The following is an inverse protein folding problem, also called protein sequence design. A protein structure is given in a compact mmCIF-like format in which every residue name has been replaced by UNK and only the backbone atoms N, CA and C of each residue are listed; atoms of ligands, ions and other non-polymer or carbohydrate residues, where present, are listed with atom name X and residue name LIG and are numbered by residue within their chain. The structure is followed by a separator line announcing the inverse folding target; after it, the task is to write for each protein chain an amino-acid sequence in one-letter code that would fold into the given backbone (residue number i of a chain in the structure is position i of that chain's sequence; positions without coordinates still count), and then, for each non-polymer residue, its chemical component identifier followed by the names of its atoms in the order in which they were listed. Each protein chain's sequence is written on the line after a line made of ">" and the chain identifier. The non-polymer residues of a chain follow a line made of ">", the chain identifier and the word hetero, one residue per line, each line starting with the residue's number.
data_IF_680353061173
#
_entry.id   IF_680353061173
#
_cell.length_a   1.000
_cell.length_b   1.000
_cell.length_c   1.000
_cell.angle_alpha   90.00
_cell.angle_beta   90.00
_cell.angle_gamma   90.00
#
_symmetry.space_group_name_H-M   'P 1'
#
loop_
_entity.id
_entity.type
_entity.pdbx_description
1 polymer ?
#
# COMPACT_ATOMS: atom_id res chain seq x y z
N UNK A 1 -14.51 -24.43 21.31
CA UNK A 1 -14.38 -23.88 22.33
C UNK A 1 -13.98 -22.56 22.62
N UNK A 2 -14.52 -21.53 22.65
CA UNK A 2 -13.42 -20.19 23.13
C UNK A 2 -12.54 -20.36 24.34
N UNK A 3 -11.61 -20.40 24.37
CA UNK A 3 -10.62 -20.83 25.85
C UNK A 3 -10.27 -19.55 26.60
N UNK A 4 -10.51 -18.22 26.00
CA UNK A 4 -10.27 -16.89 26.60
C UNK A 4 -11.30 -16.68 27.11
N UNK A 5 -10.71 -16.07 28.92
CA UNK A 5 -12.21 -15.41 29.30
C UNK A 5 -12.30 -13.86 28.93
N UNK A 6 -13.00 -13.16 28.81
CA UNK A 6 -13.50 -11.66 28.56
C UNK A 6 -12.61 -10.76 28.88
N UNK A 7 -11.93 -10.95 30.24
CA UNK A 7 -10.54 -10.40 30.75
C UNK A 7 -9.17 -10.58 29.67
N UNK A 8 -9.04 -11.64 29.49
CA UNK A 8 -7.98 -12.08 28.87
C UNK A 8 -8.26 -11.49 27.20
N UNK A 9 -9.18 -12.05 26.90
CA UNK A 9 -9.66 -11.35 25.55
C UNK A 9 -9.27 -9.67 25.42
N UNK A 10 -9.61 -8.78 26.36
CA UNK A 10 -9.43 -7.49 26.54
C UNK A 10 -8.11 -7.13 26.79
N UNK A 11 -7.28 -7.73 27.60
CA UNK A 11 -5.48 -7.96 27.52
C UNK A 11 -4.96 -7.96 25.82
N UNK A 12 -5.63 -9.00 25.64
CA UNK A 12 -5.22 -9.25 24.04
C UNK A 12 -5.27 -8.42 22.87
N UNK A 13 -6.55 -7.51 22.92
CA UNK A 13 -6.86 -6.83 21.97
C UNK A 13 -6.65 -5.26 22.50
N UNK A 14 -6.27 -4.77 23.66
CA UNK A 14 -5.48 -3.61 24.27
C UNK A 14 -3.80 -3.79 23.88
N UNK A 15 -3.16 -4.97 23.49
CA UNK A 15 -1.87 -5.28 23.45
C UNK A 15 -1.73 -5.52 22.19
N UNK A 16 -2.93 -5.18 20.88
CA UNK A 16 -2.61 -4.85 19.75
C UNK A 16 -2.06 -3.40 19.36
N UNK A 17 -0.87 -3.25 18.59
CA UNK A 17 -0.53 -1.99 18.06
C UNK A 17 -0.89 -1.84 16.82
N UNK A 18 -1.19 -0.28 16.62
CA UNK A 18 -1.60 -0.08 15.73
C UNK A 18 -0.78 0.26 14.56
N UNK A 19 0.66 0.32 15.24
CA UNK A 19 2.03 1.14 14.47
C UNK A 19 3.07 -0.02 14.85
N UNK A 20 3.73 0.12 14.17
CA UNK A 20 5.57 -0.60 14.29
C UNK A 20 5.21 -2.07 14.60
N UNK A 21 4.08 -2.41 13.99
CA UNK A 21 4.31 -3.72 14.21
C UNK A 21 5.42 -4.80 13.53
N UNK A 22 5.46 -5.97 13.71
CA UNK A 22 6.48 -6.90 13.63
C UNK A 22 6.72 -7.01 11.87
N UNK A 23 5.07 -7.04 11.28
CA UNK A 23 5.46 -7.35 9.75
C UNK A 23 6.19 -5.61 9.25
N UNK A 24 5.03 -4.96 9.58
CA UNK A 24 5.81 -3.31 8.82
C UNK A 24 7.47 -3.87 9.26
N UNK A 25 7.85 -3.77 10.24
CA UNK A 25 9.25 -3.63 10.70
C UNK A 25 9.93 -4.27 9.93
N UNK A 26 9.56 -5.76 9.65
CA UNK A 26 10.18 -6.63 8.31
C UNK A 26 10.45 -6.05 6.71
N UNK A 27 9.65 -5.04 6.71
CA UNK A 27 9.35 -4.86 4.74
C UNK A 27 10.55 -3.62 4.66
N UNK A 28 10.29 -2.50 6.14
CA UNK A 28 11.41 -1.66 6.36
C UNK A 28 12.54 -1.65 6.30
N UNK A 29 12.70 -2.77 7.06
CA UNK A 29 14.21 -3.41 7.12
C UNK A 29 14.49 -4.18 5.95
N UNK A 30 14.00 -4.34 4.99
CA UNK A 30 14.14 -5.41 3.71
C UNK A 30 14.28 -3.67 2.75
N UNK A 31 13.64 -2.81 2.85
CA UNK A 31 13.55 -1.83 1.51
C UNK A 31 14.83 -1.16 1.75
N UNK A 32 15.30 -0.96 3.30
CA UNK A 32 15.86 0.18 3.63
C UNK A 32 17.56 -0.96 3.35
N UNK A 33 17.62 -1.86 3.61
CA UNK A 33 19.02 -3.14 2.87
C UNK A 33 19.21 -2.92 2.19
N UNK A 34 17.86 -2.67 0.40
CA UNK A 34 18.32 -2.90 -0.70
C UNK A 34 17.97 -1.25 -1.35
N UNK A 35 18.29 -0.32 -0.14
CA UNK A 35 18.55 1.28 -0.77
C UNK A 35 17.32 2.17 -0.88
N UNK A 36 16.37 1.84 -0.84
CA UNK A 36 15.16 2.29 -0.91
C UNK A 36 15.42 3.12 0.42
N UNK A 37 14.64 4.59 0.38
CA UNK A 37 14.99 5.57 1.43
C UNK A 37 12.90 5.91 1.36
N UNK A 38 12.63 5.82 2.87
CA UNK A 38 11.18 6.21 2.89
C UNK A 38 10.93 6.99 4.16
N UNK A 39 9.29 7.76 4.02
CA UNK A 39 8.68 8.19 5.28
C UNK A 39 8.07 7.35 5.60
N UNK A 40 7.56 7.56 7.18
CA UNK A 40 6.39 6.41 7.44
C UNK A 40 5.23 7.47 8.52
N UNK A 41 4.19 6.53 7.80
CA UNK A 41 3.08 7.16 8.83
C UNK A 41 2.94 8.38 8.14
N UNK A 42 2.96 8.68 7.04
CA UNK A 42 2.81 10.78 6.43
C UNK A 42 1.47 10.56 6.81
N UNK A 43 0.79 12.14 7.44
CA UNK A 43 -0.24 12.38 7.81
C UNK A 43 -0.97 12.95 6.93
N UNK A 44 -0.70 13.59 5.72
CA UNK A 44 -1.12 14.14 4.95
C UNK A 44 -1.73 13.14 3.67
N UNK A 45 -1.31 11.60 3.85
CA UNK A 45 -1.83 10.85 3.09
C UNK A 45 -3.30 10.06 3.43
N UNK A 46 -4.14 10.08 2.41
CA UNK A 46 -5.05 9.11 2.60
C UNK A 46 -4.74 7.61 3.30
N UNK A 47 -5.54 7.31 4.44
CA UNK A 47 -5.45 6.14 4.97
C UNK A 47 -3.95 5.75 5.80
N UNK A 48 -3.13 6.91 5.76
CA UNK A 48 -1.75 7.08 6.91
C UNK A 48 -1.18 5.92 6.55
N UNK A 49 -0.75 5.96 5.26
CA UNK A 49 0.29 4.64 4.86
C UNK A 49 1.48 4.68 5.53
N UNK A 50 1.78 3.17 6.01
CA UNK A 50 2.73 2.55 6.57
C UNK A 50 4.24 2.73 6.08
N UNK A 51 4.60 2.91 4.66
CA UNK A 51 6.24 3.51 4.26
C UNK A 51 5.07 4.37 2.88
N UNK A 52 5.95 5.26 2.67
CA UNK A 52 6.06 6.35 2.02
C UNK A 52 7.24 6.15 1.04
N UNK A 53 7.42 6.07 -0.51
CA UNK A 53 8.48 5.99 -0.94
C UNK A 53 8.17 7.30 -2.52
N UNK A 54 9.17 8.71 -2.05
CA UNK A 54 8.41 9.39 -3.00
C UNK A 54 8.79 9.52 -4.15
N UNK A 55 10.25 9.24 -4.32
CA UNK A 55 10.74 9.10 -5.11
C UNK A 55 10.03 8.08 -6.17
N UNK A 56 9.34 7.04 -6.00
CA UNK A 56 8.63 6.16 -6.53
C UNK A 56 7.37 6.13 -6.74
N UNK A 57 6.56 7.80 -6.46
CA UNK A 57 5.64 8.28 -6.24
C UNK A 57 4.07 6.68 -5.57
N UNK A 58 4.82 6.16 -4.61
CA UNK A 58 4.34 4.88 -4.31
C UNK A 58 4.01 4.67 -2.71
N UNK A 59 2.90 4.15 -2.30
CA UNK A 59 2.62 4.39 -0.57
C UNK A 59 2.80 2.92 -0.14
N UNK A 60 3.01 1.71 0.89
CA UNK A 60 2.93 1.03 1.02
C UNK A 60 1.96 0.70 2.22
N UNK A 61 1.11 -0.14 2.42
CA UNK A 61 -0.04 -0.92 3.48
C UNK A 61 0.63 -1.96 3.83
N UNK A 62 0.68 -2.28 5.04
CA UNK A 62 1.14 -3.76 5.51
C UNK A 62 0.13 -4.06 6.31
N UNK A 63 -1.08 -5.05 5.88
CA UNK A 63 -2.48 -5.06 6.37
C UNK A 63 -2.56 -6.03 7.12
N UNK A 64 -2.50 -6.67 8.05
CA UNK A 64 -3.39 -7.65 9.19
C UNK A 64 -4.63 -8.07 8.57
N UNK A 65 -3.86 -9.86 8.18
CA UNK A 65 -5.52 -10.50 7.27
C UNK A 65 -6.56 -10.50 7.69
N UNK A 66 -6.64 -10.50 9.20
CA UNK A 66 -8.08 -10.27 10.25
C UNK A 66 -9.00 -8.96 9.98
N UNK A 67 -7.75 -7.68 10.48
CA UNK A 67 -8.37 -6.56 10.51
C UNK A 67 -8.62 -5.65 9.31
N UNK A 68 -8.55 -6.51 8.20
CA UNK A 68 -8.92 -5.86 6.55
C UNK A 68 -9.05 -6.85 5.56
N UNK A 69 -9.55 -8.49 6.68
CA UNK A 69 -10.68 -9.01 5.73
C UNK A 69 -10.01 -9.40 4.51
N UNK A 70 -8.98 -10.12 4.58
CA UNK A 70 -8.23 -10.93 3.41
C UNK A 70 -8.69 -11.87 3.11
N UNK A 71 -9.25 -11.91 1.62
CA UNK A 71 -10.08 -13.28 1.03
C UNK A 71 -9.00 -13.92 1.36
N UNK A 72 -9.52 -15.71 1.18
CA UNK A 72 -8.93 -17.08 0.76
C UNK A 72 -8.30 -16.87 1.39
N UNK A 73 -7.70 -16.56 2.67
CA UNK A 73 -7.33 -16.35 3.83
C UNK A 73 -6.91 -17.60 4.73
N UNK A 74 -6.23 -18.07 4.96
CA UNK A 74 -6.60 -18.80 6.59
C UNK A 74 -6.03 -18.13 7.63
N UNK A 75 -5.75 -17.29 7.89
CA UNK A 75 -5.06 -16.06 8.83
C UNK A 75 -6.59 -15.11 8.87
N UNK A 76 -7.22 -15.20 8.07
CA UNK A 76 -8.69 -14.76 7.85
C UNK A 76 -10.32 -15.45 8.53
N UNK A 77 -10.03 -15.82 9.81
CA UNK A 77 -11.42 -16.11 10.55
C UNK A 77 -12.36 -15.37 11.57
N UNK A 78 -13.63 -15.51 11.23
CA UNK A 78 -14.22 -14.94 12.20
C UNK A 78 -14.66 -15.51 13.42
N UNK A 79 -14.65 -14.57 14.56
CA UNK A 79 -14.76 -15.28 15.76
C UNK A 79 -16.44 -15.94 15.55
N UNK A 80 -16.59 -16.74 16.25
CA UNK A 80 -18.00 -17.43 16.48
C UNK A 80 -18.72 -16.29 17.16
N UNK A 81 -17.87 -15.63 18.39
CA UNK A 81 -18.79 -15.20 18.89
C UNK A 81 -18.96 -13.53 18.90
N UNK A 82 -20.12 -12.77 18.26
CA UNK A 82 -20.21 -11.31 18.16
C UNK A 82 -19.62 -11.08 16.36
N UNK A 83 -20.14 -12.40 15.73
CA UNK A 83 -19.88 -12.91 14.32
C UNK A 83 -20.49 -11.54 13.60
N UNK A 84 -21.56 -10.97 13.92
CA UNK A 84 -22.24 -9.81 13.03
C UNK A 84 -21.65 -8.73 13.44
N UNK A 85 -20.85 -8.73 14.46
CA UNK A 85 -20.09 -7.18 14.94
C UNK A 85 -18.88 -7.34 13.90
N UNK A 86 -18.26 -8.05 14.28
CA UNK A 86 -16.90 -8.25 13.28
C UNK A 86 -17.10 -8.49 11.76
N UNK A 87 -18.39 -8.99 11.42
CA UNK A 87 -18.42 -8.81 9.79
C UNK A 87 -18.83 -7.67 9.64
N UNK A 88 -19.10 -7.06 9.86
CA UNK A 88 -19.92 -5.13 10.12
C UNK A 88 -18.37 -4.26 10.15
N UNK A 89 -17.67 -5.02 11.47
CA UNK A 89 -16.82 -4.02 11.44
C UNK A 89 -15.29 -4.32 10.01
N UNK A 90 -15.30 -5.30 9.62
CA UNK A 90 -14.19 -5.52 8.60
C UNK A 90 -14.61 -5.08 7.51
N UNK A 91 -16.15 -5.51 7.11
CA UNK A 91 -16.62 -4.87 5.85
C UNK A 91 -16.57 -3.19 6.05
N UNK A 92 -16.91 -2.45 7.18
CA UNK A 92 -16.44 -0.82 7.22
C UNK A 92 -14.48 -0.47 7.02
N UNK A 93 -14.09 -1.75 7.50
CA UNK A 93 -12.43 -1.29 7.13
C UNK A 93 -12.36 -1.53 5.87
N UNK A 94 -12.70 -2.56 5.22
CA UNK A 94 -12.56 -2.66 3.74
C UNK A 94 -13.09 -1.70 2.61
N UNK A 95 -14.05 -1.32 3.02
CA UNK A 95 -14.54 -0.16 2.01
C UNK A 95 -13.99 1.08 2.39
N UNK A 96 -13.67 1.36 3.64
CA UNK A 96 -12.50 2.57 4.09
C UNK A 96 -11.12 2.58 3.23
N UNK A 97 -10.34 1.26 3.34
CA UNK A 97 -9.27 0.83 2.70
C UNK A 97 -9.66 1.02 1.21
N UNK A 98 -10.06 1.00 0.39
CA UNK A 98 -11.12 0.94 -0.80
C UNK A 98 -11.11 2.34 -1.51
N UNK A 99 -11.51 3.35 -0.63
CA UNK A 99 -11.75 4.48 -0.71
C UNK A 99 -10.34 4.81 -0.65
N UNK A 100 -9.93 5.09 0.16
CA UNK A 100 -8.28 5.36 0.53
C UNK A 100 -7.55 5.26 -0.83
N UNK A 101 -7.84 4.00 -1.03
CA UNK A 101 -6.61 3.69 -2.26
C UNK A 101 -7.13 4.71 -3.93
N UNK A 102 -8.41 4.42 -3.66
CA UNK A 102 -9.13 5.33 -5.05
C UNK A 102 -8.76 6.88 -4.87
N UNK A 103 -8.59 7.56 -3.34
CA UNK A 103 -8.09 8.91 -3.29
C UNK A 103 -6.61 8.58 -3.49
N UNK A 104 -5.76 7.77 -3.22
CA UNK A 104 -4.38 8.09 -3.37
C UNK A 104 -4.22 7.81 -5.59
N UNK A 105 -5.17 6.84 -5.78
CA UNK A 105 -4.79 6.56 -6.77
C UNK A 105 -5.34 8.13 -7.90
N UNK A 106 -6.12 8.84 -7.18
CA UNK A 106 -6.33 10.18 -7.65
C UNK A 106 -5.69 11.12 -7.80
N UNK A 107 -4.45 11.24 -6.76
CA UNK A 107 -3.83 12.12 -6.63
C UNK A 107 -1.91 11.63 -7.25
N UNK A 108 -2.55 10.99 -7.92
CA UNK A 108 -1.04 10.20 -8.67
C UNK A 108 -0.53 9.37 -7.84
N UNK A 109 -0.53 8.87 -7.33
CA UNK A 109 0.17 7.96 -5.86
C UNK A 109 -0.59 6.37 -6.41
N UNK A 110 0.82 5.92 -6.29
CA UNK A 110 0.93 4.31 -6.77
C UNK A 110 0.23 3.42 -5.12
N UNK A 111 -0.42 2.48 -4.78
CA UNK A 111 -0.69 1.62 -3.48
C UNK A 111 -0.52 0.38 -3.61
N UNK A 112 0.07 0.03 -2.48
CA UNK A 112 0.59 -1.65 -2.56
C UNK A 112 -0.46 -2.04 -1.41
N UNK A 113 -0.43 -3.41 -1.27
CA UNK A 113 -1.01 -3.68 0.12
C UNK A 113 -0.05 -4.87 0.17
N UNK A 114 0.74 -5.22 1.47
CA UNK A 114 1.18 -6.38 1.78
C UNK A 114 0.55 -7.13 2.85
N UNK A 115 0.00 -8.24 2.66
CA UNK A 115 -0.31 -8.88 3.94
C UNK A 115 0.56 -9.80 5.09
N UNK A 116 0.01 -9.57 6.04
CA UNK A 116 0.68 -10.61 6.96
C UNK A 116 1.14 -12.30 7.09
N UNK A 117 0.34 -13.02 6.44
CA UNK A 117 0.60 -14.01 5.41
C UNK A 117 1.53 -14.90 5.06
N UNK A 118 1.60 -12.96 3.96
CA UNK A 118 2.93 -13.00 2.86
C UNK A 118 4.40 -12.93 3.38
N UNK A 119 4.34 -12.16 4.69
CA UNK A 119 5.60 -12.38 5.86
C UNK A 119 5.74 -13.43 6.45
N UNK A 120 5.08 -14.31 6.46
CA UNK A 120 5.71 -15.82 7.03
C UNK A 120 6.77 -16.13 6.73
N UNK A 121 7.42 -16.90 7.77
CA UNK A 121 8.98 -17.38 7.01
C UNK A 121 9.18 -17.98 5.60
N UNK A 122 7.83 -18.87 5.66
CA UNK A 122 8.35 -19.48 4.27
C UNK A 122 8.14 -19.07 3.20
N UNK A 123 7.59 -18.15 2.66
CA UNK A 123 6.96 -17.33 1.90
C UNK A 123 7.34 -15.43 1.98
N UNK A 124 8.43 -15.25 3.11
CA UNK A 124 8.50 -13.72 3.09
C UNK A 124 9.73 -13.20 2.13
N UNK A 125 10.37 -14.08 1.76
CA UNK A 125 12.02 -13.76 0.67
C UNK A 125 10.89 -13.58 -0.43
N UNK A 126 10.33 -14.46 -0.91
CA UNK A 126 9.27 -14.04 -1.90
C UNK A 126 8.56 -12.96 -2.23
N UNK A 127 8.19 -13.06 -1.25
CA UNK A 127 6.83 -11.34 -1.03
C UNK A 127 7.99 -9.97 -1.29
N UNK A 128 8.69 -9.96 -0.66
CA UNK A 128 9.45 -8.92 -0.24
C UNK A 128 10.62 -8.97 -1.75
N UNK A 129 10.71 -9.82 -2.46
CA UNK A 129 11.32 -9.66 -3.99
C UNK A 129 10.51 -8.65 -4.66
N UNK A 130 9.62 -9.88 -4.56
CA UNK A 130 8.33 -9.20 -5.96
C UNK A 130 8.10 -8.06 -5.29
N UNK A 131 7.90 -7.61 -4.26
CA UNK A 131 7.71 -6.08 -3.47
C UNK A 131 9.08 -5.43 -4.55
N UNK A 132 10.32 -5.49 -4.29
CA UNK A 132 11.35 -4.49 -4.98
C UNK A 132 11.26 -4.49 -6.29
N UNK A 133 10.71 -6.04 -6.92
CA UNK A 133 10.95 -5.87 -8.48
C UNK A 133 9.62 -4.99 -8.90
N UNK A 134 8.27 -5.12 -8.28
CA UNK A 134 7.29 -3.93 -8.61
C UNK A 134 7.41 -3.01 -8.54
N UNK A 135 8.23 -2.03 -7.41
CA UNK A 135 8.26 -1.01 -7.69
C UNK A 135 9.69 -0.08 -8.26
N UNK A 136 10.86 -1.36 -8.78
CA UNK A 136 11.40 -0.64 -9.93
C UNK A 136 10.59 -0.90 -11.30
N UNK A 137 9.85 -2.00 -11.26
CA UNK A 137 8.91 -1.46 -12.31
C UNK A 137 8.11 -0.26 -12.63
N UNK A 138 7.54 0.13 -11.26
CA UNK A 138 6.46 1.35 -11.06
C UNK A 138 7.25 2.34 -11.67
N UNK A 139 8.30 2.89 -10.99
CA UNK A 139 9.87 3.80 -11.54
C UNK A 139 9.72 4.10 -12.94
N UNK A 140 10.17 2.61 -13.26
CA UNK A 140 10.30 2.79 -14.63
C UNK A 140 9.51 3.98 -15.81
N UNK A 141 8.50 2.87 -15.43
CA UNK A 141 6.98 3.35 -16.26
C UNK A 141 6.41 4.20 -16.23
N UNK A 142 6.64 5.19 -14.68
CA UNK A 142 6.70 6.38 -14.52
C UNK A 142 7.41 7.60 -15.30
N UNK A 143 8.78 6.82 -15.54
CA UNK A 143 9.93 7.66 -16.65
C UNK A 143 9.66 7.69 -17.23
N UNK A 144 9.39 6.67 -18.34
CA UNK A 144 8.73 6.62 -19.73
C UNK A 144 7.69 7.49 -19.89
N UNK A 145 6.62 7.17 -19.28
CA UNK A 145 5.26 8.34 -18.96
C UNK A 145 5.89 9.80 -19.50
N UNK A 146 6.62 10.31 -18.52
CA UNK A 146 7.43 11.63 -18.83
C UNK A 146 8.17 11.50 -20.08
N UNK A 147 8.85 11.15 -20.17
CA UNK A 147 9.80 11.08 -21.40
C UNK A 147 8.84 11.26 -22.79
N UNK A 148 7.81 11.14 -22.47
CA UNK A 148 6.80 10.72 -23.89
C UNK A 148 5.91 11.99 -24.04
N UNK A 149 5.65 12.25 -22.69
CA UNK A 149 4.70 13.62 -22.68
C UNK A 149 5.88 14.79 -22.55
N UNK A 150 7.10 14.81 -22.67
CA UNK A 150 7.80 16.07 -22.84
C UNK A 150 8.19 16.14 -24.43
N UNK A 151 8.07 15.01 -25.08
CA UNK A 151 8.43 14.58 -26.58
C UNK A 151 7.14 15.53 -27.42
N UNK A 152 6.12 14.72 -26.87
CA UNK A 152 4.80 15.40 -27.30
C UNK A 152 4.81 16.77 -27.53
N UNK A 153 4.73 17.25 -26.03
CA UNK A 153 4.81 18.81 -25.68
C UNK A 153 5.74 19.49 -26.76
N UNK A 154 7.36 18.70 -26.78
CA UNK A 154 8.11 19.85 -27.58
C UNK A 154 7.66 19.85 -29.27
N UNK A 155 7.37 18.27 -29.62
CA UNK A 155 6.86 18.28 -31.11
C UNK A 155 5.60 19.50 -31.50
N UNK A 156 4.65 19.46 -30.58
CA UNK A 156 3.55 20.68 -30.73
C UNK A 156 4.26 21.85 -30.61
N UNK A 157 4.74 22.11 -30.02
CA UNK A 157 5.62 23.53 -29.96
C UNK A 157 6.38 24.17 -31.29
N UNK A 158 6.90 23.25 -31.93
CA UNK A 158 7.68 23.15 -32.99
C UNK A 158 6.72 23.10 -34.50
N UNK A 159 5.32 22.54 -34.19
CA UNK A 159 4.60 22.60 -35.30
C UNK A 159 3.92 23.57 -35.52
N UNK A 160 3.76 24.43 -34.14
CA UNK A 160 2.81 25.88 -33.99
C UNK A 160 4.10 26.76 -34.49
N UNK A 161 5.37 26.81 -33.99
CA UNK A 161 5.92 27.98 -34.48
C UNK A 161 6.07 28.05 -36.47
N UNK A 162 6.01 26.54 -36.68
CA UNK A 162 6.21 26.38 -38.56
C UNK A 162 4.88 27.21 -38.98
N UNK A 163 3.61 27.22 -38.79
CA UNK A 163 2.60 27.71 -39.02
C UNK A 163 2.53 28.88 -38.63
N UNK A 164 3.31 29.49 -37.90
CA UNK A 164 3.21 31.23 -37.86
C UNK A 164 3.95 31.68 -38.61
N UNK A 165 5.17 31.15 -39.33
CA UNK A 165 6.11 31.74 -40.34
C UNK A 165 5.35 31.50 -41.37
N UNK A 166 4.75 30.90 -41.85
CA UNK A 166 3.71 30.63 -43.33
C UNK A 166 2.63 31.59 -43.75
N UNK A 167 2.51 32.56 -42.28
CA UNK A 167 1.49 33.68 -42.53
C UNK A 167 2.16 35.31 -42.65
N UNK A 168 3.24 35.12 -43.14
CA UNK A 168 4.05 36.26 -43.33
C UNK A 168 4.74 36.26 -44.92
#
# INVERSE_FOLDING_TARGET
>A
MDKMTKEQRHRCMSAIKSKNTKPELLVRKFLFSRGFRYRLNHPRLPGHPDIVLRKYRTVIFVNGCFWHGHENCKSYVLPKNNTGFWKNKIERNRNRDMEEHQKLSSMGWHSITVWECQLKPKVRQHTLEALEHTLYHIYLEDRKRISYKTIEEESSMVAESLTEDTKN
#
